data_IF_000227389776
#
_entry.id   IF_000227389776
#
_cell.length_a   1.000
_cell.length_b   1.000
_cell.length_c   1.000
_cell.angle_alpha   90.00
_cell.angle_beta   90.00
_cell.angle_gamma   90.00
#
_symmetry.space_group_name_H-M   'P 1'
#
loop_
_entity.id
_entity.type
_entity.pdbx_description
1 polymer ?
#
# COMPACT_ATOMS: atom_id res chain seq x y z
N UNK A 1 -9.65 8.09 -13.15
CA UNK A 1 -9.08 7.20 -11.53
C UNK A 1 -8.18 7.37 -11.33
N UNK A 2 -7.82 6.91 -9.95
CA UNK A 2 -6.14 6.84 -9.66
C UNK A 2 -5.94 5.57 -9.15
N UNK A 3 -4.29 4.61 -9.25
CA UNK A 3 -4.13 3.77 -8.24
C UNK A 3 -3.61 4.12 -7.46
N UNK A 4 -3.92 3.65 -6.01
CA UNK A 4 -3.43 4.16 -4.63
C UNK A 4 -2.58 2.97 -4.50
N UNK A 5 -1.15 2.71 -4.63
CA UNK A 5 -0.01 1.81 -3.94
C UNK A 5 0.34 2.40 -2.36
N UNK A 6 0.39 1.65 -1.21
CA UNK A 6 0.71 2.10 -0.28
C UNK A 6 1.82 0.50 0.08
N UNK A 7 3.01 1.30 0.84
CA UNK A 7 3.73 0.05 1.36
C UNK A 7 4.22 0.47 2.42
N UNK A 8 3.60 -0.64 3.34
CA UNK A 8 3.28 -0.09 4.81
C UNK A 8 4.29 -0.98 5.72
N UNK A 9 4.45 -0.62 7.23
CA UNK A 9 4.96 -1.85 8.41
C UNK A 9 3.80 -2.47 8.23
N UNK A 10 4.04 -4.28 8.45
CA UNK A 10 3.20 -5.05 8.37
C UNK A 10 2.11 -4.85 9.82
N UNK A 11 2.83 -4.49 10.97
CA UNK A 11 2.06 -4.35 11.81
C UNK A 11 0.02 -3.31 11.74
N UNK A 12 0.82 -2.09 10.88
CA UNK A 12 0.12 -1.69 10.57
C UNK A 12 -1.40 -1.85 9.53
N UNK A 13 -1.12 -3.38 8.96
CA UNK A 13 -2.01 -3.06 8.13
C UNK A 13 -3.75 -3.44 8.34
N UNK A 14 -3.68 -3.76 10.35
CA UNK A 14 -4.99 -3.86 10.43
C UNK A 14 -5.56 -2.92 11.00
N UNK A 15 -5.26 -1.84 10.97
CA UNK A 15 -5.45 -0.07 11.57
C UNK A 15 -5.75 -0.08 10.12
N UNK A 16 -4.85 0.11 8.94
CA UNK A 16 -5.35 0.59 8.00
C UNK A 16 -6.66 0.04 7.23
N UNK A 17 -6.84 -1.51 7.24
CA UNK A 17 -8.23 -2.18 6.84
C UNK A 17 -9.20 -1.08 8.13
N UNK A 18 -8.97 -1.26 9.38
CA UNK A 18 -9.92 -0.48 10.20
C UNK A 18 -10.44 0.61 9.46
N UNK A 19 -9.63 1.60 9.30
CA UNK A 19 -9.62 2.83 8.63
C UNK A 19 -10.76 2.84 7.45
N UNK A 20 -10.30 2.23 6.41
CA UNK A 20 -10.87 1.88 5.19
C UNK A 20 -12.22 0.94 5.19
N UNK A 21 -12.52 0.46 6.09
CA UNK A 21 -13.68 -0.45 6.51
C UNK A 21 -14.67 0.74 6.89
N UNK A 22 -14.28 2.01 7.57
CA UNK A 22 -15.61 2.46 7.51
C UNK A 22 -15.69 3.71 6.63
N UNK A 23 -15.39 3.65 5.34
CA UNK A 23 -15.79 4.24 3.97
C UNK A 23 -16.11 3.07 2.93
N UNK A 24 -17.16 3.45 2.22
CA UNK A 24 -17.37 3.09 1.02
C UNK A 24 -16.90 3.37 -0.34
N UNK A 25 -16.06 4.60 -0.53
CA UNK A 25 -15.18 4.86 -1.53
C UNK A 25 -14.32 4.17 -2.51
N UNK A 26 -14.14 2.64 -1.66
CA UNK A 26 -13.83 1.76 -2.77
C UNK A 26 -14.50 0.79 -2.67
N UNK A 27 -14.09 -0.26 -3.60
CA UNK A 27 -14.82 -1.43 -3.91
C UNK A 27 -14.18 -2.70 -3.61
N UNK A 28 -12.46 -2.52 -3.50
CA UNK A 28 -11.56 -3.64 -3.24
C UNK A 28 -9.96 -3.67 -2.73
N UNK A 29 -9.65 -4.15 -2.24
CA UNK A 29 -7.88 -3.85 -1.86
C UNK A 29 -7.09 -5.30 -2.20
N UNK A 30 -6.16 -4.95 -2.77
CA UNK A 30 -5.36 -6.50 -2.68
C UNK A 30 -4.40 -5.80 -1.84
N UNK A 31 -3.38 -7.29 -0.86
CA UNK A 31 -2.76 -6.74 -0.14
C UNK A 31 -1.56 -7.90 -0.73
N UNK A 32 -0.55 -7.53 -0.46
CA UNK A 32 0.57 -8.10 -0.93
C UNK A 32 1.89 -8.29 0.21
N UNK A 33 2.34 -9.50 0.33
CA UNK A 33 3.54 -9.76 1.54
C UNK A 33 4.95 -9.41 0.45
N UNK A 34 5.31 -8.09 0.60
CA UNK A 34 6.51 -7.78 0.01
C UNK A 34 8.16 -7.78 0.97
N UNK A 35 9.11 -7.85 0.13
CA UNK A 35 10.15 -7.39 0.93
C UNK A 35 11.26 -6.21 0.24
N UNK A 36 11.25 -5.15 0.94
CA UNK A 36 11.65 -3.65 0.54
C UNK A 36 13.68 -3.75 1.29
N UNK A 37 14.02 -2.88 0.68
CA UNK A 37 15.66 -2.68 0.92
C UNK A 37 15.04 -1.06 0.80
N UNK A 38 16.04 -0.49 1.78
CA UNK A 38 15.43 1.19 2.12
C UNK A 38 16.47 1.82 2.93
N UNK A 39 16.18 3.05 3.62
CA UNK A 39 17.44 3.30 4.39
C UNK A 39 17.17 3.00 6.01
N UNK A 40 16.22 2.17 5.89
CA UNK A 40 16.23 1.77 6.98
C UNK A 40 17.37 0.39 7.65
N UNK A 41 18.29 0.19 8.35
CA UNK A 41 18.64 -0.51 8.84
C UNK A 41 18.51 -1.77 9.10
N UNK A 42 18.93 -2.57 8.24
CA UNK A 42 19.23 -3.98 8.13
C UNK A 42 19.88 -4.95 9.44
N UNK A 43 19.60 -6.05 9.71
CA UNK A 43 20.51 -6.88 10.32
C UNK A 43 21.74 -7.00 9.99
N UNK A 44 22.72 -6.80 10.56
CA UNK A 44 24.22 -7.43 10.25
C UNK A 44 24.42 -8.67 10.97
N UNK A 45 24.99 -9.74 9.78
CA UNK A 45 25.41 -10.80 10.57
C UNK A 45 26.73 -10.86 10.41
N UNK A 46 27.28 -12.13 10.53
CA UNK A 46 28.65 -12.82 10.55
C UNK A 46 28.62 -13.73 10.38
N UNK A 47 29.71 -14.13 8.59
CA UNK A 47 29.50 -15.32 8.17
C UNK A 47 30.87 -16.10 7.58
N UNK A 48 31.39 -16.72 8.14
CA UNK A 48 32.44 -17.03 7.96
C UNK A 48 33.59 -16.16 8.04
N UNK A 49 33.21 -15.06 9.11
CA UNK A 49 34.49 -13.86 9.73
C UNK A 49 34.27 -12.55 8.37
N UNK A 50 33.34 -12.99 7.45
CA UNK A 50 32.94 -11.37 7.16
C UNK A 50 31.33 -11.44 7.49
N UNK A 51 31.21 -9.76 7.61
CA UNK A 51 29.79 -8.89 7.73
C UNK A 51 28.93 -9.06 6.81
N UNK A 52 28.07 -9.04 6.72
CA UNK A 52 27.26 -8.79 5.73
C UNK A 52 25.64 -7.90 6.51
N UNK A 53 25.51 -6.94 5.74
CA UNK A 53 23.79 -6.40 6.47
C UNK A 53 22.56 -7.46 5.70
N UNK A 54 21.96 -7.81 6.39
CA UNK A 54 20.67 -8.44 5.90
C UNK A 54 19.48 -6.71 5.88
N UNK A 55 19.70 -6.40 4.66
CA UNK A 55 18.86 -4.76 4.34
C UNK A 55 17.48 -5.38 3.56
N UNK A 56 17.05 -6.49 3.79
CA UNK A 56 15.77 -6.82 3.09
C UNK A 56 14.78 -6.66 3.97
N UNK A 57 14.09 -5.92 3.85
CA UNK A 57 12.77 -6.25 5.23
C UNK A 57 11.11 -6.27 5.30
N UNK A 58 10.28 -7.33 5.57
CA UNK A 58 9.40 -7.43 5.09
C UNK A 58 8.06 -5.95 5.27
N UNK A 59 7.70 -5.98 4.38
CA UNK A 59 6.05 -4.70 3.94
C UNK A 59 5.35 -5.06 3.46
N UNK A 60 4.10 -4.76 4.11
CA UNK A 60 2.90 -5.31 2.93
C UNK A 60 2.44 -3.85 1.87
N UNK A 61 2.40 -4.68 1.26
CA UNK A 61 1.86 -3.57 -0.11
C UNK A 61 -0.18 -3.44 -0.36
N UNK A 62 0.03 -2.85 -0.54
CA UNK A 62 -2.36 -2.55 -0.19
C UNK A 62 -1.79 -1.95 -2.03
N UNK A 63 -2.95 -2.19 -2.59
CA UNK A 63 -3.06 -1.49 -3.82
C UNK A 63 -4.95 -1.14 -4.21
N UNK A 64 -4.98 -0.19 -4.36
CA UNK A 64 -6.85 -0.36 -4.68
C UNK A 64 -6.64 0.91 -6.09
N UNK A 65 -7.86 0.98 -6.90
CA UNK A 65 -8.15 1.56 -7.70
C UNK A 65 -9.34 2.71 -6.94
N UNK A 66 -9.14 3.58 -7.36
CA UNK A 66 -10.41 5.02 -6.64
C UNK A 66 -10.55 5.79 -7.97
N UNK A 67 -11.85 6.47 -7.84
CA UNK A 67 -12.29 7.54 -8.31
C UNK A 67 -11.34 9.27 -8.08
N UNK A 68 -11.15 9.49 -8.87
CA UNK A 68 -10.18 10.96 -8.50
C UNK A 68 -11.01 11.75 -7.48
N UNK A 69 -11.73 11.67 -6.94
CA UNK A 69 -12.43 12.27 -5.79
C UNK A 69 -12.38 12.14 -4.83
N UNK A 70 -11.78 10.20 -4.61
CA UNK A 70 -12.00 9.74 -3.60
C UNK A 70 -10.46 9.64 -2.84
N UNK A 71 -9.55 10.07 -3.92
CA UNK A 71 -7.83 9.87 -3.69
C UNK A 71 -7.60 10.51 -2.37
N UNK A 72 -7.92 11.48 -2.04
CA UNK A 72 -7.68 12.45 -0.97
C UNK A 72 -8.08 11.92 0.28
N UNK A 73 -9.37 11.72 0.49
CA UNK A 73 -9.87 10.82 1.22
C UNK A 73 -9.28 9.39 1.75
N UNK A 74 -8.98 8.55 0.70
CA UNK A 74 -8.05 7.32 0.95
C UNK A 74 -6.96 7.45 1.10
N UNK A 75 -6.62 8.46 1.02
CA UNK A 75 -4.95 8.52 0.97
C UNK A 75 -4.63 8.68 2.74
N UNK A 76 -5.03 9.96 2.92
CA UNK A 76 -5.72 10.20 4.44
C UNK A 76 -5.78 9.76 5.29
N UNK A 77 -6.77 8.32 4.79
CA UNK A 77 -6.97 7.28 5.87
C UNK A 77 -5.95 6.30 5.81
N UNK A 78 -5.25 5.84 4.99
CA UNK A 78 -4.03 4.97 4.91
C UNK A 78 -2.88 5.61 5.29
N UNK A 79 -2.82 7.09 5.21
CA UNK A 79 -1.53 7.78 5.71
C UNK A 79 -1.70 7.98 7.61
N UNK A 80 -3.38 8.15 7.70
CA UNK A 80 -3.42 8.88 8.89
C UNK A 80 -3.01 7.18 10.32
N UNK A 81 -3.51 5.72 9.42
CA UNK A 81 -3.72 4.67 10.36
C UNK A 81 -2.21 3.77 9.95
N UNK A 82 -1.16 4.32 9.25
CA UNK A 82 0.32 3.72 8.95
C UNK A 82 1.49 4.54 9.59
N UNK A 83 0.99 6.12 10.14
CA UNK A 83 1.99 6.59 10.25
C UNK A 83 2.51 6.44 11.82
N UNK A 84 3.45 6.49 12.13
CA UNK A 84 4.23 5.85 12.73
C UNK A 84 5.23 7.49 13.13
N UNK A 85 5.45 8.00 12.59
CA UNK A 85 6.20 9.11 12.59
C UNK A 85 8.07 8.81 12.43
N UNK A 86 8.37 7.56 12.56
CA UNK A 86 9.55 6.59 12.55
C UNK A 86 9.96 6.34 11.03
N UNK A 87 11.46 6.27 10.33
CA UNK A 87 11.97 5.62 9.83
C UNK A 87 11.33 4.48 9.47
N UNK A 88 10.84 3.95 8.28
CA UNK A 88 10.18 2.56 7.59
C UNK A 88 8.94 2.65 7.40
N UNK A 89 8.35 3.68 7.76
CA UNK A 89 7.22 3.53 7.87
C UNK A 89 6.42 3.63 6.45
N UNK A 90 6.86 3.33 4.98
CA UNK A 90 6.84 3.28 4.12
C UNK A 90 6.79 4.63 2.90
N UNK A 91 5.85 4.30 2.03
CA UNK A 91 5.45 5.62 0.99
C UNK A 91 3.86 5.32 0.43
N UNK A 92 3.59 6.22 0.32
CA UNK A 92 1.64 5.79 -0.40
C UNK A 92 2.68 6.80 -2.08
N UNK A 93 2.14 5.49 -3.32
CA UNK A 93 2.44 6.41 -4.69
C UNK A 93 0.73 6.35 -5.32
N UNK A 94 0.19 7.21 -5.73
CA UNK A 94 -0.67 7.42 -6.45
C UNK A 94 -0.45 7.88 -8.04
N UNK A 95 -0.74 6.38 -9.08
CA UNK A 95 -0.49 6.85 -10.22
C UNK A 95 -2.11 6.62 -11.25
N UNK A 96 -1.66 7.16 -12.03
CA UNK A 96 -2.92 7.65 -13.15
C UNK A 96 -3.16 6.17 -13.91
N UNK A 97 -4.64 5.98 -13.76
CA UNK A 97 -4.83 5.07 -14.43
C UNK A 97 -5.64 5.52 -15.37
N UNK A 98 -5.63 4.55 -17.31
CA UNK A 98 -5.82 5.35 -18.05
C UNK A 98 -7.68 4.71 -17.80
N UNK A 99 -7.92 3.46 -17.66
CA UNK A 99 -9.12 2.87 -17.68
C UNK A 99 -9.15 1.58 -16.51
N UNK A 100 -10.23 1.14 -16.49
CA UNK A 100 -10.92 -0.37 -15.50
C UNK A 100 -11.52 -1.10 -16.50
N UNK A 101 -11.43 -2.28 -16.65
CA UNK A 101 -12.47 -2.96 -17.38
C UNK A 101 -13.03 -4.04 -16.45
N UNK A 102 -14.25 -4.18 -16.22
CA UNK A 102 -14.94 -5.66 -15.30
C UNK A 102 -15.08 -6.66 -15.94
N UNK A 103 -14.31 -7.59 -15.85
CA UNK A 103 -14.18 -8.93 -17.01
C UNK A 103 -15.87 -9.46 -16.38
N UNK A 104 -16.21 -9.55 -15.59
CA UNK A 104 -17.82 -9.96 -15.60
C UNK A 104 -18.61 -9.40 -16.25
N UNK A 105 -18.34 -7.80 -16.66
CA UNK A 105 -19.79 -7.68 -17.47
C UNK A 105 -19.38 -6.98 -18.28
N UNK A 106 -18.17 -6.63 -18.77
CA UNK A 106 -17.40 -5.55 -19.61
C UNK A 106 -17.41 -3.81 -19.39
N UNK A 107 -18.43 -3.87 -18.40
CA UNK A 107 -18.09 -2.51 -17.99
C UNK A 107 -16.98 -1.62 -17.89
N UNK A 108 -17.09 -0.81 -18.20
CA UNK A 108 -15.72 0.23 -17.85
C UNK A 108 -15.70 1.86 -17.72
N UNK A 109 -14.53 2.38 -17.20
CA UNK A 109 -14.56 3.56 -16.76
C UNK A 109 -14.84 3.38 -15.32
N UNK A 110 -15.39 4.67 -14.99
CA UNK A 110 -15.84 4.25 -13.38
C UNK A 110 -16.85 3.30 -12.79
N UNK A 111 -17.84 3.00 -13.47
CA UNK A 111 -18.82 2.16 -13.38
C UNK A 111 -17.84 0.43 -13.68
N UNK A 112 -16.63 0.25 -13.87
CA UNK A 112 -15.79 -0.69 -13.12
C UNK A 112 -15.33 -0.70 -12.04
N UNK A 113 -15.65 0.38 -11.40
CA UNK A 113 -15.12 1.02 -9.77
C UNK A 113 -16.08 0.60 -8.82
N UNK A 114 -17.37 0.47 -9.45
CA UNK A 114 -18.67 0.26 -8.36
C UNK A 114 -19.14 -1.25 -8.24
#
# INVERSE_FOLDING_TARGET
MKHIKAIIQPDKLSAVRAGLANTDSYRGIIISDIMGQGTQKGIVQAWRGEKFQMDLIPKVMIDLIVKDEDVDKITKIIYDSSRSGEIGDGKIFIYHVENAIRIRTGESGNDALV
#
